data_IF_947766049052
#
_entry.id   IF_947766049052
#
_cell.length_a   1.000
_cell.length_b   1.000
_cell.length_c   1.000
_cell.angle_alpha   90.00
_cell.angle_beta   90.00
_cell.angle_gamma   90.00
#
_symmetry.space_group_name_H-M   'P 1'
#
loop_
_entity.id
_entity.type
_entity.pdbx_description
1 polymer ?
#
# COMPACT_ATOMS: atom_id res chain seq x y z
N UNK A 1 10.60 15.19 22.00
CA UNK A 1 8.97 15.10 20.85
C UNK A 1 9.16 16.39 20.04
N UNK A 2 9.71 16.45 18.92
CA UNK A 2 9.26 17.67 17.82
C UNK A 2 8.03 18.28 17.28
N UNK A 3 7.88 18.36 18.52
CA UNK A 3 6.15 18.84 18.02
C UNK A 3 6.32 20.31 17.85
N UNK A 4 6.17 20.08 16.02
CA UNK A 4 6.18 21.49 15.53
C UNK A 4 4.92 22.02 15.30
N UNK A 5 4.38 23.21 14.61
CA UNK A 5 3.30 23.51 14.93
C UNK A 5 1.66 23.76 14.21
N UNK A 6 2.17 22.14 13.46
CA UNK A 6 1.11 21.46 13.47
C UNK A 6 -0.24 20.82 14.52
N UNK A 7 -1.47 21.17 14.32
CA UNK A 7 -1.95 20.78 14.82
C UNK A 7 -3.19 19.23 14.23
N UNK A 8 -3.86 18.57 15.01
CA UNK A 8 -4.57 17.46 14.49
C UNK A 8 -6.08 18.57 13.45
N UNK A 9 -5.81 19.55 13.55
CA UNK A 9 -6.98 20.79 12.64
C UNK A 9 -6.47 21.31 11.98
N UNK A 10 -5.20 21.37 11.62
CA UNK A 10 -5.04 22.31 10.80
C UNK A 10 -5.53 21.78 9.45
N UNK A 11 -5.21 23.13 8.54
CA UNK A 11 -5.48 22.73 7.10
C UNK A 11 -4.78 21.27 6.51
N UNK A 12 -5.20 20.43 5.02
CA UNK A 12 -4.71 19.67 4.81
C UNK A 12 -3.25 19.57 4.39
N UNK A 13 -2.81 18.73 4.45
CA UNK A 13 -1.12 18.98 4.17
C UNK A 13 -0.23 19.36 5.43
N UNK A 14 -1.32 19.60 6.31
CA UNK A 14 -0.39 20.60 7.75
C UNK A 14 -0.43 19.93 9.15
N UNK A 15 -1.18 19.04 8.76
CA UNK A 15 -1.52 17.88 9.61
C UNK A 15 -0.34 16.68 10.04
N UNK A 16 0.74 16.12 10.61
CA UNK A 16 1.86 15.19 10.81
C UNK A 16 0.71 14.22 10.59
N UNK A 17 0.68 13.24 9.60
CA UNK A 17 0.81 11.19 9.69
C UNK A 17 1.69 10.83 9.82
N UNK A 18 1.43 9.89 11.29
CA UNK A 18 2.96 8.95 11.27
C UNK A 18 3.45 7.99 10.38
N UNK A 19 4.56 8.10 10.11
CA UNK A 19 4.91 6.98 8.87
C UNK A 19 5.43 5.93 9.33
N UNK A 20 4.95 4.79 9.34
CA UNK A 20 5.32 3.42 9.79
C UNK A 20 5.76 2.43 8.65
N UNK A 21 7.07 1.78 9.20
CA UNK A 21 7.38 0.73 7.84
C UNK A 21 7.51 -0.52 8.98
N UNK A 22 6.97 -1.45 7.82
CA UNK A 22 6.66 -2.71 8.45
C UNK A 22 8.22 -3.50 8.26
N UNK A 23 9.15 -3.50 9.00
CA UNK A 23 10.43 -4.33 8.45
C UNK A 23 10.81 -5.89 8.87
N UNK A 24 9.68 -6.01 9.52
CA UNK A 24 9.52 -7.66 9.94
C UNK A 24 8.12 -8.05 10.07
N UNK A 25 7.85 -9.15 10.20
CA UNK A 25 6.90 -9.67 10.76
C UNK A 25 6.13 -9.48 11.97
N UNK A 26 6.95 -9.10 13.21
CA UNK A 26 6.70 -8.71 14.14
C UNK A 26 5.70 -7.28 14.53
N UNK A 27 5.78 -7.21 15.66
CA UNK A 27 4.23 -5.99 15.56
C UNK A 27 5.39 -4.58 15.77
N UNK A 28 4.20 -3.78 15.63
CA UNK A 28 4.85 -2.43 15.83
C UNK A 28 3.83 -1.77 16.80
N UNK A 29 4.67 -1.48 18.29
CA UNK A 29 3.63 -0.72 19.53
C UNK A 29 3.64 0.53 19.20
N UNK A 30 2.84 1.64 19.24
CA UNK A 30 2.39 2.76 19.57
C UNK A 30 1.97 2.88 21.10
N UNK A 31 2.58 3.37 22.07
CA UNK A 31 2.06 3.70 22.99
C UNK A 31 1.73 5.17 23.08
N UNK A 32 0.76 5.29 23.80
CA UNK A 32 -0.22 6.50 24.35
C UNK A 32 -0.36 6.95 25.70
N UNK A 33 0.43 8.21 26.11
CA UNK A 33 -0.06 8.30 27.41
C UNK A 33 -0.94 9.47 27.71
N UNK A 34 -1.82 9.41 28.78
CA UNK A 34 -3.14 9.31 29.42
C UNK A 34 -2.92 10.50 29.97
N UNK A 35 -3.15 11.69 29.67
CA UNK A 35 -3.23 13.10 30.97
C UNK A 35 -4.70 12.78 31.72
N UNK A 36 -4.37 13.13 32.93
CA UNK A 36 -5.65 13.11 34.03
C UNK A 36 -5.97 14.71 33.87
N UNK A 37 -5.86 15.32 32.68
CA UNK A 37 -6.60 16.68 32.89
C UNK A 37 -7.63 16.74 31.70
N UNK A 38 -8.55 18.00 32.20
CA UNK A 38 -9.86 17.56 31.23
C UNK A 38 -9.90 18.15 30.18
N UNK A 39 -10.68 17.66 29.21
CA UNK A 39 -10.42 18.44 27.60
C UNK A 39 -10.32 19.80 27.56
N UNK A 40 -10.09 20.36 26.76
CA UNK A 40 -10.18 21.58 26.13
C UNK A 40 -11.58 21.41 25.58
N UNK A 41 -12.45 22.82 26.12
CA UNK A 41 -13.90 23.15 25.33
C UNK A 41 -13.67 22.54 23.77
N UNK A 42 -14.97 21.73 23.50
CA UNK A 42 -15.20 21.92 22.39
C UNK A 42 -14.28 20.10 21.63
N UNK A 43 -13.33 19.79 22.62
CA UNK A 43 -12.85 18.25 21.98
C UNK A 43 -13.99 17.06 22.79
N UNK A 44 -13.65 16.33 21.55
CA UNK A 44 -14.69 15.37 21.69
C UNK A 44 -14.47 13.99 22.39
N UNK A 45 -12.76 14.07 22.77
CA UNK A 45 -12.39 13.10 23.47
C UNK A 45 -11.54 12.30 22.40
N UNK A 46 -12.03 11.77 21.23
CA UNK A 46 -11.73 10.88 20.50
C UNK A 46 -10.22 11.05 19.89
N UNK A 47 -9.17 10.19 20.30
CA UNK A 47 -7.95 9.86 19.74
C UNK A 47 -8.24 9.42 17.57
N UNK A 48 -7.68 10.35 16.83
CA UNK A 48 -7.70 10.22 15.73
C UNK A 48 -6.28 9.97 15.60
N UNK A 49 -6.37 8.69 14.69
CA UNK A 49 -5.02 8.08 14.21
C UNK A 49 -4.97 7.94 12.81
N UNK A 50 -4.28 9.27 11.88
CA UNK A 50 -3.46 9.30 10.76
C UNK A 50 -2.60 8.78 10.04
N UNK A 51 -2.87 7.28 9.49
CA UNK A 51 -0.94 6.49 9.35
C UNK A 51 -0.55 6.31 7.67
N UNK A 52 0.75 6.25 7.31
CA UNK A 52 0.97 5.57 6.14
C UNK A 52 1.47 4.96 6.49
N UNK A 53 1.19 3.50 6.12
CA UNK A 53 1.50 1.98 6.65
C UNK A 53 2.54 1.39 5.25
N UNK A 54 3.43 1.10 5.69
CA UNK A 54 4.51 0.45 4.86
C UNK A 54 5.45 -0.80 4.33
N UNK A 55 5.39 -1.13 3.35
CA UNK A 55 5.93 -2.73 3.80
C UNK A 55 7.53 -2.52 2.98
N UNK A 56 8.01 -2.93 3.97
CA UNK A 56 9.97 -2.93 3.65
C UNK A 56 10.21 -4.03 4.19
N UNK A 57 9.55 -5.49 4.09
CA UNK A 57 10.23 -6.46 4.81
C UNK A 57 10.91 -7.66 3.60
N UNK A 58 10.95 -6.88 2.51
CA UNK A 58 11.35 -7.50 1.37
C UNK A 58 10.47 -8.80 0.99
N UNK A 59 9.16 -8.83 1.35
CA UNK A 59 7.88 -9.80 1.23
C UNK A 59 6.97 -9.10 0.95
N UNK A 60 6.23 -9.83 0.63
CA UNK A 60 4.69 -9.76 -0.02
C UNK A 60 4.00 -9.90 1.79
N UNK A 61 2.82 -9.20 1.74
CA UNK A 61 1.62 -9.35 2.59
C UNK A 61 0.02 -9.38 3.06
N UNK A 62 -0.04 -10.15 3.22
CA UNK A 62 -1.55 -10.60 2.64
C UNK A 62 -2.56 -8.80 3.67
N UNK A 63 -2.29 -8.09 4.17
CA UNK A 63 -3.04 -7.50 5.32
C UNK A 63 -1.89 -7.13 6.54
N UNK A 64 -2.95 -6.85 7.88
CA UNK A 64 -2.77 -6.47 9.20
C UNK A 64 -3.73 -6.34 10.00
N UNK A 65 -3.69 -6.31 11.70
CA UNK A 65 -4.27 -6.82 12.46
C UNK A 65 -3.70 -4.91 13.15
N UNK A 66 -4.73 -4.75 14.07
CA UNK A 66 -5.13 -3.44 14.80
C UNK A 66 -5.41 -3.81 16.42
N UNK A 67 -5.19 -3.72 17.36
CA UNK A 67 -5.68 -4.27 18.26
C UNK A 67 -4.79 -3.06 19.32
N UNK A 68 -5.94 -2.83 20.55
CA UNK A 68 -5.81 -1.87 21.54
C UNK A 68 -5.69 -2.92 22.84
N UNK A 69 -4.14 -2.32 24.23
CA UNK A 69 -4.04 -3.01 25.02
C UNK A 69 -2.79 -2.09 25.85
N UNK A 70 -2.31 -3.16 26.71
CA UNK A 70 -1.36 -2.64 27.92
C UNK A 70 -0.11 -3.24 27.38
N UNK A 71 0.97 -2.58 27.61
CA UNK A 71 2.43 -3.12 27.75
C UNK A 71 2.86 -3.30 26.06
N UNK A 72 4.03 -3.83 25.89
CA UNK A 72 4.59 -3.71 24.96
C UNK A 72 5.02 -5.25 24.06
N UNK A 73 6.16 -5.03 23.41
CA UNK A 73 6.65 -6.70 22.52
C UNK A 73 5.98 -8.07 23.21
N UNK A 74 6.45 -8.97 23.85
CA UNK A 74 5.55 -10.24 24.69
C UNK A 74 5.09 -9.97 26.15
N UNK A 75 5.17 -8.71 26.46
CA UNK A 75 4.83 -8.70 27.44
C UNK A 75 3.11 -7.65 27.39
N UNK A 76 2.78 -7.88 25.71
CA UNK A 76 1.64 -6.76 25.44
C UNK A 76 0.43 -7.96 25.98
N UNK A 77 -0.57 -7.25 26.41
CA UNK A 77 -1.80 -7.90 26.72
C UNK A 77 -2.79 -6.77 26.23
N UNK A 78 -3.82 -7.72 25.62
CA UNK A 78 -5.06 -6.92 24.60
C UNK A 78 -5.97 -6.43 25.70
N UNK A 79 -6.57 -5.19 25.62
CA UNK A 79 -7.86 -4.83 26.17
C UNK A 79 -9.03 -5.42 26.23
N UNK A 80 -9.93 -5.60 27.12
CA UNK A 80 -11.05 -6.08 27.60
C UNK A 80 -12.66 -5.32 27.01
N UNK A 81 -13.30 -5.95 26.14
CA UNK A 81 -14.64 -5.65 26.19
C UNK A 81 -15.12 -4.46 27.27
N UNK A 82 -15.49 -3.67 27.27
CA UNK A 82 -16.25 -2.93 28.19
C UNK A 82 -15.57 -2.13 29.26
N UNK A 83 -14.16 -1.71 29.25
CA UNK A 83 -12.73 -1.36 29.96
C UNK A 83 -13.05 -0.23 29.65
N UNK A 84 -13.63 0.69 28.52
CA UNK A 84 -13.89 1.61 28.14
C UNK A 84 -13.01 2.49 26.90
N UNK A 85 -12.02 1.59 26.85
CA UNK A 85 -10.81 1.99 25.47
C UNK A 85 -11.64 1.16 24.49
N UNK A 86 -11.64 1.80 23.26
CA UNK A 86 -12.02 0.60 22.41
C UNK A 86 -11.77 1.57 21.06
N UNK A 87 -11.94 1.49 19.49
CA UNK A 87 -12.25 1.63 18.17
C UNK A 87 -13.58 2.13 18.15
N UNK A 88 -13.94 3.37 17.46
CA UNK A 88 -15.00 3.48 17.08
C UNK A 88 -15.10 3.24 15.57
N UNK A 89 -16.58 2.35 15.72
CA UNK A 89 -17.17 1.86 14.33
C UNK A 89 -17.86 3.12 13.77
N UNK A 90 -17.60 2.70 12.55
CA UNK A 90 -18.35 3.78 11.68
C UNK A 90 -18.64 3.06 10.71
N UNK A 91 -18.94 1.66 10.73
CA UNK A 91 -20.17 1.17 9.61
C UNK A 91 -19.25 0.50 8.63
N UNK A 92 -20.20 -0.20 7.54
CA UNK A 92 -19.34 -1.70 6.59
C UNK A 92 -18.52 -0.79 5.58
N UNK A 93 -18.82 0.82 5.08
CA UNK A 93 -18.49 1.25 4.00
C UNK A 93 -17.08 1.87 3.74
N UNK A 94 -15.77 0.99 3.46
CA UNK A 94 -14.88 1.35 3.93
C UNK A 94 -13.76 2.46 2.47
N UNK A 95 -14.60 2.72 1.44
CA UNK A 95 -14.34 3.78 0.54
C UNK A 95 -14.63 4.76 -0.02
N UNK A 96 -15.60 5.61 1.46
CA UNK A 96 -15.92 6.69 2.01
C UNK A 96 -15.85 7.04 3.66
N UNK A 97 -15.19 6.56 4.35
CA UNK A 97 -15.17 6.72 5.36
C UNK A 97 -13.76 6.97 6.22
N UNK A 98 -13.88 7.71 7.60
CA UNK A 98 -13.26 8.05 8.40
C UNK A 98 -12.30 6.63 9.17
N UNK A 99 -12.66 5.77 9.09
CA UNK A 99 -12.64 4.34 9.00
C UNK A 99 -11.71 3.73 8.03
N UNK A 100 -10.49 3.62 7.87
CA UNK A 100 -10.11 3.01 6.21
C UNK A 100 -8.92 2.85 6.08
N UNK A 101 -8.95 1.93 4.96
CA UNK A 101 -7.05 1.72 4.67
C UNK A 101 -6.84 1.45 3.24
N UNK A 102 -6.80 3.04 2.45
CA UNK A 102 -6.64 3.25 0.85
C UNK A 102 -5.14 3.52 1.19
N UNK A 103 -4.57 3.13 -0.59
CA UNK A 103 -3.77 2.85 -1.00
C UNK A 103 -4.00 4.81 -2.08
N UNK A 104 -2.64 5.11 -2.34
CA UNK A 104 -2.78 6.62 -2.64
C UNK A 104 -3.41 6.77 -3.74
N UNK A 105 -4.70 8.10 -3.32
CA UNK A 105 -5.63 8.54 -4.56
C UNK A 105 -5.05 8.59 -6.08
N UNK A 106 -3.42 9.24 -6.14
CA UNK A 106 -3.14 9.67 -6.94
C UNK A 106 -2.95 8.17 -8.34
N UNK A 107 -2.66 7.12 -7.61
CA UNK A 107 -2.88 5.63 -8.37
C UNK A 107 -4.15 5.15 -8.16
N UNK A 108 -4.85 4.88 -7.61
CA UNK A 108 -6.19 4.67 -7.06
C UNK A 108 -7.13 5.52 -6.61
N UNK A 109 -8.25 5.70 -7.77
CA UNK A 109 -9.58 6.87 -7.01
C UNK A 109 -9.53 8.23 -7.93
N UNK A 110 -10.73 8.91 -7.83
CA UNK A 110 -10.48 9.95 -8.42
C UNK A 110 -9.65 10.99 -7.66
N UNK A 111 -8.89 12.25 -8.09
CA UNK A 111 -8.50 13.32 -7.64
C UNK A 111 -9.09 14.21 -7.40
N UNK A 112 -9.74 14.26 -6.08
CA UNK A 112 -11.08 15.73 -5.76
C UNK A 112 -10.33 16.59 -6.07
N UNK A 113 -9.08 17.02 -6.17
CA UNK A 113 -8.31 18.05 -6.09
C UNK A 113 -7.35 18.65 -6.66
N UNK A 114 -6.84 17.62 -8.04
CA UNK A 114 -6.53 17.94 -9.02
C UNK A 114 -7.74 17.19 -10.44
N UNK A 115 -9.04 18.26 -10.52
CA UNK A 115 -10.62 17.88 -10.66
C UNK A 115 -10.19 17.31 -12.52
N UNK A 116 -9.03 17.17 -13.53
CA UNK A 116 -8.86 16.61 -14.31
C UNK A 116 -7.90 15.18 -14.58
N UNK A 117 -7.35 14.89 -13.12
CA UNK A 117 -6.85 13.22 -13.29
C UNK A 117 -7.87 12.11 -12.29
N UNK A 118 -7.54 11.26 -13.18
CA UNK A 118 -8.17 9.70 -12.19
C UNK A 118 -6.66 9.27 -11.69
N UNK A 119 -6.84 7.95 -10.78
CA UNK A 119 -5.91 7.63 -10.66
C UNK A 119 -5.12 6.76 -11.66
N UNK A 120 -3.96 6.25 -11.88
CA UNK A 120 -2.91 6.16 -12.77
C UNK A 120 -3.54 4.62 -13.10
N UNK A 121 -3.77 3.63 -12.14
CA UNK A 121 -3.85 2.46 -12.16
C UNK A 121 -5.88 2.11 -12.38
N UNK A 122 -6.33 3.17 -11.48
CA UNK A 122 -7.64 2.61 -11.69
C UNK A 122 -8.28 4.15 -11.33
N UNK A 123 -9.66 4.26 -12.28
CA UNK A 123 -10.91 5.68 -11.44
C UNK A 123 -10.71 5.49 -10.32
N UNK A 124 -11.22 3.85 -9.43
CA UNK A 124 -11.63 3.39 -8.55
C UNK A 124 -11.02 3.44 -7.55
N UNK A 125 -11.19 3.29 -6.21
CA UNK A 125 -10.29 3.28 -5.03
C UNK A 125 -9.59 1.94 -4.69
N UNK A 126 -8.63 2.07 -4.20
CA UNK A 126 -8.53 0.59 -3.81
C UNK A 126 -7.77 0.68 -2.64
N UNK A 127 -7.63 -0.86 -1.58
CA UNK A 127 -7.21 -0.67 -0.37
C UNK A 127 -7.51 -2.07 0.43
N UNK A 128 -7.42 -2.09 1.72
CA UNK A 128 -8.05 -3.13 2.51
C UNK A 128 -9.21 -3.13 2.50
N UNK A 129 -9.71 -3.73 3.10
CA UNK A 129 -11.71 -4.14 3.86
C UNK A 129 -11.46 -4.28 5.25
N UNK A 130 -12.00 -4.17 5.97
CA UNK A 130 -11.41 -3.79 7.46
C UNK A 130 -13.06 -4.57 8.13
N UNK A 131 -12.81 -5.08 9.22
CA UNK A 131 -13.79 -5.44 10.40
C UNK A 131 -13.56 -5.69 11.93
N UNK A 132 -14.17 -4.65 12.13
CA UNK A 132 -14.03 -4.74 13.59
C UNK A 132 -14.38 -5.67 14.31
N UNK A 133 -13.73 -6.68 14.79
CA UNK A 133 -13.74 -8.13 15.36
C UNK A 133 -14.13 -7.92 16.83
N UNK A 134 -13.88 -6.93 17.19
CA UNK A 134 -14.24 -6.32 18.59
C UNK A 134 -13.90 -5.25 19.04
N UNK A 135 -14.44 -4.77 19.88
CA UNK A 135 -14.25 -2.93 20.77
C UNK A 135 -12.91 -3.18 20.59
N UNK A 136 -11.80 -3.88 20.60
CA UNK A 136 -10.83 -3.50 20.96
C UNK A 136 -9.87 -4.41 19.58
N UNK A 137 -10.34 -4.51 18.72
CA UNK A 137 -9.57 -5.41 17.62
C UNK A 137 -10.43 -5.47 15.80
N UNK A 138 -9.42 -4.77 15.39
CA UNK A 138 -9.73 -4.98 14.03
C UNK A 138 -8.80 -5.87 13.42
N UNK A 139 -9.27 -6.27 11.82
CA UNK A 139 -8.56 -6.70 11.15
C UNK A 139 -9.02 -6.48 9.65
N UNK A 140 -7.84 -6.75 8.47
CA UNK A 140 -8.11 -6.54 7.24
C UNK A 140 -9.04 -8.16 6.53
N UNK A 141 -10.03 -7.97 5.90
CA UNK A 141 -10.52 -9.15 5.54
C UNK A 141 -10.17 -9.68 3.82
N UNK A 142 -9.25 -8.95 3.26
CA UNK A 142 -8.77 -8.73 1.74
C UNK A 142 -8.72 -7.37 1.47
N UNK A 143 -8.02 -7.34 0.31
CA UNK A 143 -7.90 -6.36 -0.61
C UNK A 143 -9.29 -6.38 -1.56
N UNK A 144 -9.74 -4.82 -1.90
CA UNK A 144 -10.62 -4.50 -2.41
C UNK A 144 -9.81 -3.64 -4.16
N UNK A 145 -10.86 -3.08 -5.10
CA UNK A 145 -10.58 -2.66 -6.00
C UNK A 145 -10.81 -3.30 -7.22
N UNK A 146 -11.01 -4.03 -7.45
CA UNK A 146 -12.05 -4.75 -8.69
C UNK A 146 -10.62 -5.12 -9.98
N UNK A 147 -11.06 -4.84 -10.93
CA UNK A 147 -9.61 -5.87 -12.05
C UNK A 147 -9.03 -5.02 -12.18
N UNK A 148 -8.84 -3.59 -12.15
CA UNK A 148 -7.81 -2.40 -12.08
C UNK A 148 -7.50 -2.06 -10.82
N UNK A 149 -8.34 -2.68 -10.08
CA UNK A 149 -7.27 -2.27 -8.60
C UNK A 149 -6.36 -3.02 -7.98
N UNK A 150 -5.63 -2.54 -6.96
CA UNK A 150 -3.78 -2.71 -6.52
C UNK A 150 -4.07 -4.39 -6.55
N UNK A 151 -5.33 -5.20 -5.92
CA UNK A 151 -5.28 -6.97 -6.29
C UNK A 151 -5.06 -7.46 -7.43
N UNK A 152 -5.56 -6.85 -8.58
CA UNK A 152 -6.12 -7.33 -9.85
C UNK A 152 -4.42 -6.92 -10.50
N UNK A 153 -3.69 -5.98 -10.08
CA UNK A 153 -2.82 -6.14 -10.90
C UNK A 153 -1.33 -6.02 -10.23
N UNK A 154 -1.31 -6.54 -8.90
CA UNK A 154 -0.25 -6.59 -8.15
C UNK A 154 -0.37 -7.77 -7.27
N UNK A 155 -1.39 -8.34 -6.85
CA UNK A 155 -2.07 -9.08 -5.91
C UNK A 155 -1.61 -8.90 -4.34
N UNK A 156 -0.89 -9.20 -3.74
CA UNK A 156 -0.89 -9.11 -2.21
C UNK A 156 -0.11 -7.92 -1.81
N UNK A 157 -0.18 -7.18 -0.65
CA UNK A 157 0.92 -6.17 -0.64
C UNK A 157 1.92 -6.21 -0.49
N UNK A 158 2.83 -5.11 -1.98
CA UNK A 158 4.02 -5.42 -2.33
C UNK A 158 5.10 -4.84 -1.08
N UNK A 159 6.50 -5.19 -0.93
CA UNK A 159 7.23 -4.51 -0.14
C UNK A 159 7.92 -3.39 -1.25
N UNK A 160 8.46 -2.25 -0.61
CA UNK A 160 9.05 -1.32 -1.63
C UNK A 160 10.13 -1.59 -3.06
N UNK A 161 11.13 -3.18 -2.34
CA UNK A 161 11.93 -3.87 -3.32
C UNK A 161 10.69 -3.87 -4.39
N UNK A 162 9.93 -4.68 -4.43
CA UNK A 162 9.03 -4.86 -5.09
C UNK A 162 8.25 -4.29 -6.22
N UNK A 163 8.23 -2.65 -5.86
CA UNK A 163 7.58 -2.17 -6.56
C UNK A 163 8.05 -1.81 -8.06
N UNK A 164 7.60 -2.03 -9.05
CA UNK A 164 7.63 -1.35 -10.30
C UNK A 164 8.27 0.22 -10.34
N UNK A 165 9.08 0.24 -11.11
CA UNK A 165 9.67 1.62 -11.79
C UNK A 165 8.63 2.24 -12.61
N UNK A 166 8.74 3.67 -12.47
CA UNK A 166 7.82 4.36 -13.26
C UNK A 166 8.66 5.51 -13.79
N UNK A 167 8.18 6.26 -14.60
CA UNK A 167 8.73 7.58 -15.60
C UNK A 167 7.57 8.58 -14.83
N UNK A 168 8.47 9.56 -14.40
CA UNK A 168 7.98 10.89 -14.10
C UNK A 168 7.46 12.21 -14.86
N UNK A 169 6.82 13.34 -14.69
CA UNK A 169 7.14 14.50 -14.97
C UNK A 169 6.48 15.63 -14.08
N UNK A 170 7.39 16.41 -13.58
CA UNK A 170 7.43 17.61 -12.99
C UNK A 170 6.60 18.57 -13.58
N UNK A 171 5.35 18.62 -13.27
CA UNK A 171 4.42 19.50 -14.17
C UNK A 171 4.16 21.00 -13.72
N UNK A 172 4.88 21.19 -12.75
CA UNK A 172 5.03 23.14 -11.94
C UNK A 172 6.53 23.27 -11.55
N UNK A 173 7.21 22.60 -11.46
CA UNK A 173 8.57 22.80 -11.77
C UNK A 173 9.01 23.08 -10.08
N UNK A 174 7.68 22.69 -8.98
CA UNK A 174 7.68 22.85 -7.83
C UNK A 174 8.64 21.50 -6.61
N UNK A 175 9.42 21.82 -6.17
CA UNK A 175 10.20 20.72 -5.36
C UNK A 175 9.04 20.59 -4.04
N UNK A 176 8.15 20.88 -4.03
CA UNK A 176 7.15 20.55 -2.81
C UNK A 176 6.10 19.85 -3.17
N UNK A 177 5.74 19.95 -3.89
CA UNK A 177 4.60 18.78 -5.29
C UNK A 177 5.01 17.32 -5.87
N UNK A 178 4.37 16.70 -5.68
CA UNK A 178 5.14 15.75 -6.33
C UNK A 178 4.69 14.91 -7.91
N UNK A 179 5.95 14.74 -8.34
CA UNK A 179 6.16 14.19 -10.01
C UNK A 179 4.74 13.60 -10.16
N UNK A 180 4.26 13.80 -11.35
CA UNK A 180 3.07 12.63 -12.23
C UNK A 180 3.56 11.68 -12.59
N UNK A 181 3.49 10.41 -12.27
CA UNK A 181 3.38 8.94 -12.47
C UNK A 181 2.65 9.31 -14.71
N UNK A 182 3.70 8.93 -15.17
CA UNK A 182 2.99 9.03 -16.63
C UNK A 182 3.34 7.36 -17.33
N UNK A 183 4.42 6.60 -16.87
CA UNK A 183 4.09 5.19 -17.29
C UNK A 183 5.16 4.44 -16.11
N UNK A 184 4.82 3.25 -16.41
CA UNK A 184 5.22 2.29 -15.51
C UNK A 184 5.84 0.87 -16.41
N UNK A 185 7.07 0.17 -15.55
CA UNK A 185 7.81 -0.45 -16.20
C UNK A 185 6.72 -2.14 -15.74
N UNK A 186 6.52 -2.96 -17.01
CA UNK A 186 5.45 -4.36 -16.30
C UNK A 186 6.50 -5.13 -16.78
N UNK A 187 7.33 -5.56 -15.87
CA UNK A 187 8.31 -6.83 -15.60
C UNK A 187 7.90 -7.94 -16.54
N UNK A 188 6.62 -8.02 -16.90
CA UNK A 188 6.11 -9.22 -17.73
C UNK A 188 6.14 -9.61 -19.46
N UNK A 189 6.60 -8.13 -19.58
CA UNK A 189 6.66 -8.06 -20.62
C UNK A 189 7.86 -7.70 -21.15
N UNK A 190 8.69 -6.84 -19.59
CA UNK A 190 10.17 -5.93 -20.09
C UNK A 190 9.60 -4.67 -21.02
N UNK A 191 8.10 -4.39 -21.17
CA UNK A 191 7.84 -3.00 -21.35
C UNK A 191 7.26 -1.75 -20.62
N UNK A 192 7.97 -0.29 -21.03
CA UNK A 192 6.57 0.29 -20.30
C UNK A 192 5.85 0.53 -20.55
N UNK A 193 5.13 0.86 -20.47
CA UNK A 193 3.17 1.18 -20.73
C UNK A 193 2.76 2.49 -20.06
N UNK A 194 2.40 3.58 -20.97
CA UNK A 194 2.27 4.33 -20.61
C UNK A 194 0.96 5.10 -20.73
N UNK A 195 -0.10 4.81 -19.26
CA UNK A 195 -1.14 5.33 -19.26
C UNK A 195 -1.86 6.86 -19.15
N UNK A 196 -0.63 7.96 -18.93
CA UNK A 196 -1.33 9.19 -18.96
C UNK A 196 -0.61 9.98 -20.52
N UNK A 197 -1.08 10.79 -20.80
CA UNK A 197 -0.26 11.94 -22.01
C UNK A 197 -0.43 12.94 -21.47
N UNK A 198 -0.02 14.26 -22.35
CA UNK A 198 -0.29 15.26 -23.15
C UNK A 198 -0.94 15.97 -24.27
N UNK A 199 -2.30 16.68 -23.51
CA UNK A 199 -3.08 16.96 -24.52
C UNK A 199 -2.82 18.14 -25.47
N UNK A 200 -3.61 18.71 -26.54
CA UNK A 200 -3.13 19.87 -27.64
C UNK A 200 -2.85 21.58 -26.69
N UNK A 201 -3.71 21.50 -25.46
CA UNK A 201 -3.60 22.04 -24.54
C UNK A 201 -2.37 22.30 -23.67
N UNK A 202 -1.39 21.49 -23.39
CA UNK A 202 -0.42 21.01 -23.02
C UNK A 202 -0.81 20.47 -21.47
N UNK A 203 -2.25 19.77 -21.49
CA UNK A 203 -2.58 19.40 -20.14
C UNK A 203 -2.22 18.01 -19.84
N UNK A 204 -2.10 17.31 -18.44
CA UNK A 204 -2.02 16.41 -18.63
C UNK A 204 -3.32 15.47 -18.21
N UNK A 205 -3.32 14.36 -18.92
CA UNK A 205 -4.83 13.38 -18.94
C UNK A 205 -4.54 11.77 -19.36
N UNK A 206 -5.58 11.45 -18.42
CA UNK A 206 -5.54 9.74 -18.40
C UNK A 206 -5.72 9.03 -19.52
N UNK A 207 -5.51 8.58 -20.33
CA UNK A 207 -5.19 7.50 -21.51
C UNK A 207 -5.93 6.32 -21.45
N UNK A 208 -5.26 5.93 -20.27
CA UNK A 208 -5.82 4.02 -20.07
C UNK A 208 -5.61 4.15 -18.67
N UNK A 209 -5.87 2.67 -17.95
CA UNK A 209 -5.72 2.07 -16.87
C UNK A 209 -4.99 0.87 -16.79
N UNK A 210 -4.62 0.10 -16.10
CA UNK A 210 -4.21 -0.90 -15.62
C UNK A 210 -2.69 -1.18 -16.26
N UNK A 211 -3.02 -2.53 -17.19
CA UNK A 211 -2.00 -1.95 -18.16
C UNK A 211 -2.26 -2.11 -19.67
N UNK A 212 -3.12 -1.35 -19.93
CA UNK A 212 -3.79 -0.60 -21.30
C UNK A 212 -3.43 0.05 -22.06
N UNK A 213 -2.48 0.66 -21.59
CA UNK A 213 -1.98 2.19 -21.60
C UNK A 213 -0.58 1.75 -23.38
N UNK A 214 -0.30 2.65 -23.72
CA UNK A 214 0.71 2.43 -25.12
C UNK A 214 1.87 1.66 -24.63
N UNK A 215 2.10 0.83 -25.23
CA UNK A 215 3.54 0.12 -24.67
C UNK A 215 4.54 0.93 -25.32
N UNK A 216 6.22 0.70 -24.90
CA UNK A 216 7.38 1.37 -24.91
C UNK A 216 8.61 0.23 -25.01
N UNK A 217 9.44 0.21 -25.96
CA UNK A 217 10.54 -0.75 -25.80
C UNK A 217 11.39 -0.33 -24.93
N UNK A 218 11.17 0.95 -24.65
CA UNK A 218 12.41 1.74 -23.50
C UNK A 218 12.03 3.13 -23.12
N UNK A 219 13.12 3.53 -22.00
CA UNK A 219 12.51 5.02 -21.40
C UNK A 219 12.64 6.22 -23.00
N UNK A 220 13.57 5.94 -23.61
CA UNK A 220 14.16 6.92 -24.43
C UNK A 220 12.38 7.08 -25.39
N UNK A 221 11.73 5.91 -25.70
CA UNK A 221 10.56 5.82 -27.05
C UNK A 221 9.31 6.68 -25.99
N UNK A 222 9.32 6.42 -24.63
CA UNK A 222 8.20 7.11 -23.56
C UNK A 222 8.44 8.18 -23.79
N UNK A 223 9.85 9.07 -23.38
CA UNK A 223 10.01 10.72 -23.41
C UNK A 223 9.54 11.14 -25.19
N UNK A 224 10.40 10.83 -26.13
CA UNK A 224 9.96 10.66 -27.28
C UNK A 224 8.48 10.67 -27.55
N UNK A 225 7.79 9.63 -26.90
CA UNK A 225 6.23 10.03 -27.06
C UNK A 225 5.89 11.50 -26.04
N UNK A 226 6.02 11.51 -25.21
CA UNK A 226 5.60 12.96 -24.22
C UNK A 226 6.40 13.88 -24.78
N UNK A 227 7.49 14.12 -25.61
CA UNK A 227 7.96 15.31 -25.95
C UNK A 227 6.94 15.53 -27.25
N UNK A 228 6.56 15.03 -28.16
CA UNK A 228 5.76 15.22 -29.16
C UNK A 228 4.41 15.44 -28.78
N UNK A 229 4.04 14.62 -27.64
CA UNK A 229 2.67 15.66 -27.50
C UNK A 229 2.82 16.64 -26.68
N UNK A 230 3.90 17.12 -25.88
CA UNK A 230 4.17 18.53 -25.61
C UNK A 230 4.15 19.35 -26.86
N UNK A 231 5.14 19.05 -27.43
CA UNK A 231 5.44 20.20 -28.71
C UNK A 231 4.27 20.75 -29.63
N UNK A 232 3.33 19.83 -29.77
CA UNK A 232 1.58 19.69 -30.18
C UNK A 232 1.31 21.02 -29.33
N UNK A 233 1.18 20.88 -28.32
CA UNK A 233 0.53 22.11 -27.18
C UNK A 233 1.80 23.09 -27.18
N UNK A 234 2.48 23.22 -28.04
CA UNK A 234 3.66 23.93 -28.05
C UNK A 234 4.32 24.61 -26.54
N UNK A 235 4.12 23.39 -25.48
CA UNK A 235 5.02 23.45 -24.48
C UNK A 235 6.45 22.17 -25.20
N UNK A 236 7.56 22.77 -24.34
CA UNK A 236 8.83 22.08 -24.73
C UNK A 236 9.27 21.76 -22.95
N UNK A 237 9.71 20.80 -23.17
CA UNK A 237 10.06 20.08 -21.50
C UNK A 237 11.70 19.77 -22.07
N UNK A 238 12.13 19.62 -20.56
CA UNK A 238 13.20 19.57 -20.48
C UNK A 238 13.71 18.67 -19.69
N UNK A 239 14.80 17.84 -19.43
CA UNK A 239 15.21 17.48 -17.79
C UNK A 239 15.07 17.99 -17.36
N UNK A 240 14.73 17.87 -16.02
CA UNK A 240 14.58 18.69 -14.48
C UNK A 240 15.66 19.10 -14.09
N UNK A 241 16.01 20.54 -14.07
CA UNK A 241 17.38 20.96 -13.59
C UNK A 241 17.77 20.62 -12.06
N UNK A 242 18.86 20.58 -11.54
CA UNK A 242 19.27 20.09 -9.97
C UNK A 242 18.74 21.20 -9.42
N UNK A 243 18.36 22.53 -9.76
CA UNK A 243 17.79 23.09 -9.14
C UNK A 243 16.51 23.74 -9.73
N UNK A 244 15.31 23.49 -9.34
CA UNK A 244 14.07 23.78 -10.03
C UNK A 244 13.76 24.70 -10.52
N UNK A 245 12.84 25.18 -11.01
CA UNK A 245 12.34 26.02 -11.46
C UNK A 245 11.43 26.30 -11.27
N UNK A 246 9.84 27.36 -10.30
CA UNK A 246 8.77 26.97 -10.35
C UNK A 246 8.23 27.57 -11.71
N UNK A 247 7.22 26.85 -11.78
CA UNK A 247 6.20 27.19 -12.99
C UNK A 247 6.47 26.42 -14.50
N UNK A 248 8.03 25.67 -14.39
CA UNK A 248 8.46 24.97 -16.00
C UNK A 248 8.03 23.75 -15.34
N UNK A 249 7.79 23.39 -16.54
CA UNK A 249 7.62 21.43 -16.68
C UNK A 249 8.68 21.08 -17.27
N UNK A 250 9.09 19.73 -16.64
CA UNK A 250 10.17 18.96 -17.40
C UNK A 250 10.11 17.41 -16.97
N UNK A 251 11.12 17.03 -17.02
CA UNK A 251 10.99 15.53 -17.81
C UNK A 251 11.96 15.10 -16.09
N UNK A 252 11.48 14.68 -15.06
CA UNK A 252 11.69 14.25 -13.53
C UNK A 252 12.82 12.60 -13.57
N UNK A 253 12.00 11.94 -14.75
CA UNK A 253 12.72 10.86 -15.08
C UNK A 253 12.40 9.56 -14.34
N UNK A 254 12.96 8.40 -14.10
CA UNK A 254 12.33 6.78 -14.09
C UNK A 254 13.21 6.73 -12.24
N UNK A 255 12.27 7.02 -11.28
CA UNK A 255 12.17 6.69 -9.80
C UNK A 255 11.36 5.00 -9.46
N UNK A 256 11.30 4.49 -8.66
CA UNK A 256 10.51 3.66 -8.03
C UNK A 256 8.99 4.03 -7.69
N UNK A 257 8.09 3.70 -7.66
CA UNK A 257 6.58 3.76 -7.39
C UNK A 257 6.19 3.19 -5.81
N UNK A 258 7.48 3.59 -5.39
CA UNK A 258 7.64 3.69 -3.98
C UNK A 258 5.74 3.35 -2.86
N UNK A 259 4.63 4.31 -3.59
CA UNK A 259 3.56 4.24 -3.06
C UNK A 259 2.64 2.77 -2.90
N UNK A 260 3.29 2.20 -4.30
CA UNK A 260 2.80 1.06 -4.31
C UNK A 260 2.90 0.13 -2.76
N UNK A 261 3.83 -0.01 -2.62
CA UNK A 261 4.06 -0.57 -0.95
C UNK A 261 3.75 0.06 0.44
N UNK A 262 2.55 0.94 -0.16
CA UNK A 262 2.27 2.08 1.41
C UNK A 262 0.96 2.51 0.86
N UNK A 263 -0.01 2.27 2.41
CA UNK A 263 -1.09 2.79 1.89
C UNK A 263 -1.57 3.98 3.11
N UNK A 264 -3.09 4.38 3.08
CA UNK A 264 -3.70 4.91 4.32
C UNK A 264 -4.33 4.03 5.19
N UNK A 265 -3.31 4.25 6.54
CA UNK A 265 -4.54 3.86 7.81
C UNK A 265 -5.38 4.81 8.58
N UNK A 266 -6.22 5.07 8.57
CA UNK A 266 -7.09 5.71 9.51
C UNK A 266 -8.04 5.32 10.57
N UNK A 267 -7.91 5.33 11.99
CA UNK A 267 -8.72 4.93 12.94
C UNK A 267 -8.89 5.54 13.72
N UNK A 268 -10.46 5.82 14.81
CA UNK A 268 -10.34 6.56 16.19
C UNK A 268 -10.53 5.72 17.18
N UNK A 269 -9.98 6.19 18.05
CA UNK A 269 -9.90 5.73 19.23
C UNK A 269 -10.49 6.26 20.55
N UNK A 270 -11.81 5.53 20.98
CA UNK A 270 -12.22 6.41 21.99
C UNK A 270 -11.56 5.76 23.58
N UNK A 271 -11.33 6.75 24.16
CA UNK A 271 -10.35 6.42 25.41
C UNK A 271 -11.08 7.17 26.24
N UNK A 272 -12.50 7.68 26.45
CA UNK A 272 -12.84 8.70 26.99
C UNK A 272 -13.55 8.30 28.24
N UNK A 273 -14.32 7.40 28.34
CA UNK A 273 -14.97 6.21 29.49
C UNK A 273 -13.68 5.44 29.59
N UNK A 274 -12.36 5.52 29.23
CA UNK A 274 -11.47 4.32 29.97
C UNK A 274 -11.03 4.71 31.28
N UNK A 275 -11.36 3.66 31.74
CA UNK A 275 -11.23 3.78 33.45
C UNK A 275 -9.35 3.54 33.83
N UNK A 276 -8.87 4.86 33.87
CA UNK A 276 -7.46 4.78 33.70
C UNK A 276 -6.63 4.73 35.31
N UNK A 277 -7.20 5.32 36.24
CA UNK A 277 -6.86 4.96 37.56
C UNK A 277 -5.72 3.68 37.98
N UNK A 278 -5.65 2.63 37.28
CA UNK A 278 -4.60 1.77 37.37
C UNK A 278 -3.59 1.64 36.03
N UNK A 279 -3.79 2.69 34.73
CA UNK A 279 -3.11 2.33 33.95
C UNK A 279 -2.81 4.24 33.57
N UNK A 280 -1.24 4.77 33.25
CA UNK A 280 -1.01 6.05 32.85
C UNK A 280 -1.20 5.85 31.00
N UNK A 281 -1.16 4.82 30.59
CA UNK A 281 -0.92 4.56 28.86
C UNK A 281 -1.29 3.57 28.49
N UNK A 282 -1.95 3.47 27.27
CA UNK A 282 -2.56 2.67 26.52
C UNK A 282 -1.29 1.85 24.82
N UNK A 283 -1.37 0.89 24.62
CA UNK A 283 -0.64 0.42 23.54
C UNK A 283 -1.63 0.56 22.10
N UNK A 284 -1.45 0.69 21.19
CA UNK A 284 -2.19 0.37 19.61
C UNK A 284 -0.81 -0.25 19.25
N UNK A 285 -1.11 -1.43 19.20
CA UNK A 285 -0.71 -2.68 18.02
C UNK A 285 -0.54 -2.65 16.86
N UNK A 286 -0.18 -2.81 15.57
CA UNK A 286 -0.24 -3.10 14.56
C UNK A 286 0.47 -4.46 14.28
N UNK A 287 0.10 -5.29 13.24
CA UNK A 287 0.89 -6.51 13.03
C UNK A 287 0.45 -7.01 11.77
N UNK A 288 1.58 -7.08 10.70
CA UNK A 288 1.65 -7.70 9.66
C UNK A 288 1.11 -8.84 9.72
N UNK A 289 -0.07 -9.06 8.43
CA UNK A 289 -0.24 -10.59 7.86
C UNK A 289 0.57 -11.11 7.34
N UNK A 290 0.82 -12.39 7.39
CA UNK A 290 1.94 -12.97 5.81
C UNK A 290 1.48 -13.11 4.79
N UNK A 291 1.66 -13.20 3.77
CA UNK A 291 1.06 -13.44 2.26
C UNK A 291 0.82 -15.43 2.30
N UNK A 292 0.24 -15.96 2.18
CA UNK A 292 -0.22 -17.55 2.36
C UNK A 292 1.10 -17.90 0.98
N UNK A 293 1.64 -18.68 1.46
CA UNK A 293 2.54 -19.54 0.55
C UNK A 293 2.03 -20.41 -0.30
N UNK A 294 2.35 -19.46 -2.38
CA UNK A 294 1.48 -20.55 -2.34
C UNK A 294 1.71 -22.14 -2.66
N UNK A 295 0.48 -22.39 -2.41
CA UNK A 295 0.46 -24.19 -2.82
C UNK A 295 1.21 -24.92 -3.63
N UNK A 296 2.44 -25.46 -3.71
CA UNK A 296 2.63 -25.97 -5.16
C UNK A 296 1.06 -26.34 -5.44
N UNK A 297 1.13 -26.63 -6.95
CA UNK A 297 0.07 -26.96 -7.97
C UNK A 297 0.23 -28.78 -7.52
N UNK A 298 -1.12 -28.92 -7.59
CA UNK A 298 -1.41 -30.69 -7.61
C UNK A 298 -0.10 -31.23 -8.41
N UNK A 299 0.41 -31.12 -9.71
CA UNK A 299 1.33 -31.58 -10.21
C UNK A 299 2.74 -31.66 -9.80
N UNK A 300 3.39 -30.94 -8.95
CA UNK A 300 4.29 -31.17 -7.96
C UNK A 300 4.33 -32.43 -6.99
N UNK A 301 2.82 -32.22 -6.42
CA UNK A 301 3.18 -33.61 -5.64
C UNK A 301 2.79 -34.97 -6.70
N UNK A 302 2.11 -35.13 -7.77
CA UNK A 302 2.30 -35.93 -8.63
C UNK A 302 3.71 -36.53 -9.03
N UNK A 303 4.11 -35.25 -9.76
CA UNK A 303 6.06 -35.98 -9.98
C UNK A 303 6.71 -36.19 -8.77
N UNK A 304 6.53 -35.69 -7.62
CA UNK A 304 6.90 -36.14 -6.36
C UNK A 304 6.55 -37.67 -6.30
N UNK A 305 5.38 -37.96 -6.23
CA UNK A 305 4.99 -39.52 -5.96
C UNK A 305 5.33 -40.21 -7.24
N UNK A 306 5.26 -40.02 -8.56
CA UNK A 306 5.65 -40.73 -9.79
C UNK A 306 7.32 -41.31 -9.35
N UNK A 307 8.17 -40.14 -9.09
CA UNK A 307 9.48 -40.13 -8.77
C UNK A 307 10.08 -41.42 -7.38
N UNK A 308 9.08 -40.99 -6.75
CA UNK A 308 9.18 -41.86 -5.70
C UNK A 308 8.78 -43.32 -5.70
N UNK A 309 7.52 -43.69 -6.55
CA UNK A 309 7.32 -45.03 -7.13
C UNK A 309 8.02 -45.37 -8.09
N UNK A 310 9.20 -44.63 -8.46
CA UNK A 310 9.75 -45.38 -9.42
C UNK A 310 11.28 -45.93 -8.80
N UNK A 311 11.30 -45.30 -7.58
CA UNK A 311 12.73 -45.79 -7.06
C UNK A 311 12.13 -46.86 -6.19
N UNK A 312 10.78 -46.88 -5.75
CA UNK A 312 10.64 -48.62 -5.06
C UNK A 312 10.40 -49.71 -6.44
N UNK A 313 9.87 -49.22 -7.70
CA UNK A 313 9.90 -50.24 -8.50
C UNK A 313 11.01 -50.86 -9.34
N UNK A 314 12.13 -49.88 -8.90
CA UNK A 314 13.39 -50.65 -9.41
C UNK A 314 14.24 -51.85 -8.81
N UNK A 315 13.50 -51.24 -7.38
CA UNK A 315 14.36 -52.93 -6.10
C UNK A 315 13.68 -54.38 -6.28
N UNK A 316 12.37 -54.25 -6.75
CA UNK A 316 11.69 -55.63 -6.77
C UNK A 316 12.13 -56.31 -8.15
N UNK A 317 12.61 -55.73 -9.05
CA UNK A 317 13.18 -56.56 -10.52
C UNK A 317 14.24 -57.23 -10.45
N UNK A 318 15.13 -57.70 -9.90
CA UNK A 318 16.26 -58.69 -9.72
C UNK A 318 16.39 -59.56 -8.61
N UNK A 319 15.82 -60.98 -9.37
CA UNK A 319 15.78 -62.19 -9.39
C UNK A 319 14.98 -63.37 -9.56
N UNK A 320 14.69 -63.96 -10.75
CA UNK A 320 13.86 -64.84 -11.34
C UNK A 320 15.28 -65.83 -12.26
N UNK A 321 16.09 -66.75 -11.81
CA UNK A 321 16.65 -67.39 -12.66
C UNK A 321 16.14 -68.80 -12.32
N UNK A 322 15.58 -69.61 -13.59
CA UNK A 322 15.23 -70.85 -13.52
C UNK A 322 15.71 -71.64 -13.19
N UNK A 323 15.43 -72.95 -12.49
CA UNK A 323 16.23 -74.09 -12.11
C UNK A 323 15.77 -75.12 -13.36
N UNK A 324 17.17 -75.82 -13.92
CA UNK A 324 17.11 -76.52 -14.90
C UNK A 324 17.34 -78.02 -14.10
N UNK A 325 16.32 -78.94 -13.30
CA UNK A 325 16.98 -80.04 -12.95
C UNK A 325 16.58 -81.23 -13.99
N UNK A 326 17.72 -82.43 -14.12
CA UNK A 326 17.75 -83.55 -14.97
C UNK A 326 16.86 -84.05 -15.17
#
# INVERSE_FOLDING_TARGET
MAAGDATCNGPFQSGKRFKLDQTSAGAIDLVFDLSGEPFAEGNDGLYRVFQKYGNATDSLLSGFTMSLGFGIGDAFTQSTTGDGLGFVDFGEDPGNNEFSSLFAQGLFGTDERRDRLTGYFSPDRSGFALDLVSEDFFQTTGLFGGEYGYEGLFGDWMSYSMAPDGYFLDDDGDPLTDAILMAHFDASSGQWIMNRGIDAAGEIVSLAFGNDGTRYESIADVEAAIQSQASAGGLSLAVCADIPVPGVPCLAGVDVIEDLGKFNVTSFIDAFSFDYTDQSSFTLRISALAAALPVPEPGVFVLLLIALAGLVGRRVRGNWYPRQDS
#
